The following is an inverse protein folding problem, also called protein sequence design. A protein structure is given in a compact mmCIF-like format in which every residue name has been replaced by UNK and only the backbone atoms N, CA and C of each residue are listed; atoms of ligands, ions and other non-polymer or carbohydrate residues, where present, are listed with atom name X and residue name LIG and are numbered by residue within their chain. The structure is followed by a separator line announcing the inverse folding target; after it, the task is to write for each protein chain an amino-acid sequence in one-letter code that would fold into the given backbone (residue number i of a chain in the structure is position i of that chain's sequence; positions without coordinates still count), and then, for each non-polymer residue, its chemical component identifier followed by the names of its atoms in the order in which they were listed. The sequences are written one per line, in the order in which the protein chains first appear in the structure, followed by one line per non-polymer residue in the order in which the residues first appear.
data_IF_569402836980
#
_entry.id   IF_569402836980
#
_cell.length_a   1.000
_cell.length_b   1.000
_cell.length_c   1.000
_cell.angle_alpha   90.00
_cell.angle_beta   90.00
_cell.angle_gamma   90.00
#
_symmetry.space_group_name_H-M   'P 1'
#
loop_
_entity.id
_entity.type
_entity.pdbx_description
1 polymer ?
#
# COMPACT_ATOMS: atom_id res chain seq x y z
N UNK A 1 -26.33 0.67 0.11
CA UNK A 1 -24.76 0.58 1.44
C UNK A 1 -24.59 -0.94 1.61
N UNK A 2 -23.22 -1.58 0.66
CA UNK A 2 -23.33 -2.68 0.92
C UNK A 2 -22.39 -2.46 1.79
N UNK A 3 -22.35 -3.51 2.93
CA UNK A 3 -21.80 -3.78 3.99
C UNK A 3 -19.72 -4.25 3.34
N UNK A 4 -19.02 -3.36 3.55
CA UNK A 4 -17.37 -3.87 2.69
C UNK A 4 -17.07 -4.65 4.22
N UNK A 5 -16.47 -6.02 3.64
CA UNK A 5 -16.06 -6.58 4.43
C UNK A 5 -13.92 -5.85 4.97
N UNK A 6 -14.75 -4.97 5.92
CA UNK A 6 -13.33 -3.88 6.64
C UNK A 6 -12.63 -4.92 7.28
N UNK A 7 -11.18 -5.71 6.61
CA UNK A 7 -10.06 -6.19 7.21
C UNK A 7 -9.32 -5.19 8.03
N UNK A 8 -9.53 -5.20 9.54
CA UNK A 8 -8.56 -4.54 10.21
C UNK A 8 -7.38 -5.40 10.74
N UNK A 9 -5.87 -5.17 10.39
CA UNK A 9 -4.98 -4.94 10.82
C UNK A 9 -3.83 -4.50 12.02
N UNK A 10 -3.71 -5.38 12.99
CA UNK A 10 -2.83 -5.28 13.99
C UNK A 10 -1.87 -4.31 13.90
N UNK A 11 -1.15 -4.21 12.99
CA UNK A 11 0.11 -4.12 12.11
C UNK A 11 0.16 -4.02 10.61
N UNK A 12 1.13 -2.99 10.48
CA UNK A 12 1.70 -2.61 8.81
C UNK A 12 1.97 -3.94 8.65
N UNK A 13 1.71 -4.55 7.35
CA UNK A 13 2.53 -6.44 7.00
C UNK A 13 3.81 -5.93 6.38
N UNK A 14 4.66 -6.80 7.16
CA UNK A 14 6.14 -7.15 6.99
C UNK A 14 6.51 -6.92 5.34
N UNK A 15 7.27 -6.37 4.67
CA UNK A 15 7.27 -6.39 3.32
C UNK A 15 8.47 -7.42 2.81
N UNK A 16 9.29 -7.96 3.59
CA UNK A 16 10.30 -9.30 3.47
C UNK A 16 9.65 -10.51 3.16
N UNK A 17 8.57 -10.90 4.13
CA UNK A 17 7.97 -12.49 3.65
C UNK A 17 6.58 -11.99 2.48
N UNK A 18 6.60 -10.68 2.09
CA UNK A 18 5.83 -10.64 0.70
C UNK A 18 6.03 -10.43 0.05
N UNK A 19 7.26 -10.07 -0.03
CA UNK A 19 8.29 -10.24 -1.39
C UNK A 19 8.32 -11.90 -1.54
N UNK A 20 9.04 -12.74 -0.61
CA UNK A 20 9.21 -13.88 -1.20
C UNK A 20 7.51 -14.56 -1.31
N UNK A 21 6.60 -14.51 -0.87
CA UNK A 21 5.68 -14.93 -0.93
C UNK A 21 4.98 -14.39 -2.53
N UNK A 22 5.55 -13.24 -3.17
CA UNK A 22 4.90 -13.30 -4.16
C UNK A 22 6.02 -13.83 -5.64
N UNK A 23 7.52 -14.04 -4.87
CA UNK A 23 8.29 -14.48 -6.12
C UNK A 23 7.88 -16.14 -6.14
N UNK A 24 7.03 -16.89 -5.47
CA UNK A 24 6.55 -17.82 -5.61
C UNK A 24 5.12 -17.95 -5.93
N UNK A 25 4.12 -17.10 -5.69
CA UNK A 25 2.76 -16.97 -6.20
C UNK A 25 2.67 -17.27 -7.66
N UNK A 26 1.85 -17.97 -8.18
CA UNK A 26 1.11 -18.36 -9.06
C UNK A 26 -0.07 -18.16 -9.65
N UNK A 27 -0.53 -17.60 -10.05
CA UNK A 27 -2.07 -17.22 -10.51
C UNK A 27 -2.30 -16.87 -11.95
N UNK A 28 -3.08 -17.45 -13.01
CA UNK A 28 -3.41 -17.65 -14.52
C UNK A 28 -4.51 -16.56 -14.20
N UNK A 29 -4.78 -14.85 -15.07
CA UNK A 29 -6.50 -14.37 -14.91
C UNK A 29 -7.13 -15.47 -15.62
N UNK A 30 -8.31 -15.76 -15.28
CA UNK A 30 -9.60 -15.77 -15.98
C UNK A 30 -9.60 -14.86 -17.01
N UNK A 31 -10.66 -15.52 -18.17
CA UNK A 31 -11.13 -14.22 -19.42
C UNK A 31 -11.75 -13.44 -18.49
N UNK A 32 -12.80 -12.94 -17.60
CA UNK A 32 -12.61 -11.85 -16.66
C UNK A 32 -13.13 -12.10 -15.01
N UNK A 33 -11.63 -11.55 -14.70
CA UNK A 33 -11.59 -11.84 -13.37
C UNK A 33 -11.86 -10.63 -12.48
N UNK A 34 -13.03 -11.49 -11.20
CA UNK A 34 -13.80 -10.81 -10.63
C UNK A 34 -12.32 -10.05 -9.33
N UNK A 35 -12.57 -9.08 -8.83
CA UNK A 35 -11.60 -9.01 -8.17
C UNK A 35 -12.58 -8.39 -6.66
N UNK A 36 -11.84 -8.95 -5.27
CA UNK A 36 -12.79 -8.95 -3.99
C UNK A 36 -13.28 -7.67 -3.50
N UNK A 37 -14.43 -7.46 -3.56
CA UNK A 37 -15.16 -6.36 -2.67
C UNK A 37 -14.46 -6.34 -0.94
N UNK A 38 -13.29 -5.77 -1.10
CA UNK A 38 -12.75 -5.75 0.60
C UNK A 38 -11.67 -4.54 0.81
N UNK A 39 -11.92 -4.21 1.91
CA UNK A 39 -11.01 -3.07 2.46
C UNK A 39 -9.98 -3.10 3.55
N UNK A 40 -8.54 -3.02 3.28
CA UNK A 40 -7.65 -3.52 4.38
C UNK A 40 -7.52 -2.17 5.38
N UNK A 41 -7.36 -1.98 6.58
CA UNK A 41 -7.17 -0.83 7.44
C UNK A 41 -6.27 -1.17 8.14
N UNK A 42 -5.71 -0.37 8.76
CA UNK A 42 -4.43 -0.52 9.94
C UNK A 42 -4.20 1.22 10.67
N UNK A 43 -4.22 1.36 11.67
CA UNK A 43 -4.51 2.75 12.43
C UNK A 43 -3.08 2.81 13.29
N UNK A 44 -2.34 3.45 13.71
CA UNK A 44 -1.83 3.80 14.78
C UNK A 44 -0.10 3.70 13.82
N UNK A 45 0.11 4.06 12.88
CA UNK A 45 0.89 4.13 11.85
C UNK A 45 2.14 5.18 12.26
N UNK A 46 3.04 5.07 12.79
CA UNK A 46 4.12 6.23 12.95
C UNK A 46 5.26 6.01 11.68
N UNK A 47 5.23 6.75 11.08
CA UNK A 47 6.39 6.77 9.96
C UNK A 47 7.75 6.73 10.48
N UNK A 48 9.14 5.60 10.26
CA UNK A 48 9.98 5.56 10.93
C UNK A 48 11.43 6.73 9.75
N UNK A 49 11.72 8.03 10.66
CA UNK A 49 12.22 9.01 10.37
C UNK A 49 13.93 8.42 9.74
N UNK A 50 14.41 7.36 10.15
CA UNK A 50 15.41 6.44 8.70
C UNK A 50 14.92 5.72 7.74
N UNK A 51 13.82 5.55 7.36
CA UNK A 51 13.12 5.05 6.54
C UNK A 51 12.95 5.96 5.55
N UNK A 52 12.31 7.69 6.07
CA UNK A 52 11.73 8.64 5.42
C UNK A 52 13.43 9.30 4.57
N UNK A 53 14.74 9.23 5.53
CA UNK A 53 15.69 10.19 5.20
C UNK A 53 16.39 8.98 4.13
N UNK A 54 16.16 7.98 4.30
CA UNK A 54 17.02 6.84 2.99
C UNK A 54 15.72 7.01 1.69
N UNK A 55 14.47 7.05 1.85
CA UNK A 55 13.24 7.65 0.97
C UNK A 55 13.58 8.60 -0.18
N UNK A 56 13.71 9.77 1.05
CA UNK A 56 14.02 11.19 0.82
C UNK A 56 15.25 11.32 -0.22
N UNK A 57 16.82 10.74 0.31
CA UNK A 57 17.86 10.76 -0.31
C UNK A 57 17.81 9.97 -1.94
N UNK A 58 16.88 9.01 -1.78
CA UNK A 58 16.62 7.68 -3.25
C UNK A 58 15.83 8.57 -3.93
N UNK A 59 15.21 9.73 -3.53
CA UNK A 59 14.00 10.24 -5.09
C UNK A 59 14.53 11.72 -4.91
N UNK A 60 15.75 12.31 -4.22
CA UNK A 60 15.75 13.79 -4.25
C UNK A 60 15.33 14.62 -3.57
N UNK A 61 14.14 14.42 -2.57
CA UNK A 61 13.94 15.29 -1.54
C UNK A 61 14.46 15.49 -0.56
N UNK A 62 14.69 16.82 -0.04
CA UNK A 62 15.11 17.44 1.32
C UNK A 62 15.38 16.40 2.24
N UNK A 63 16.78 16.34 2.74
CA UNK A 63 16.81 15.33 4.00
C UNK A 63 16.08 16.21 5.22
N UNK A 64 16.18 17.46 5.66
CA UNK A 64 15.33 18.04 6.81
C UNK A 64 14.21 18.52 6.55
N UNK A 65 13.37 17.75 5.90
CA UNK A 65 11.60 18.19 5.94
C UNK A 65 10.95 18.13 7.16
N UNK A 66 9.97 18.72 7.57
CA UNK A 66 9.26 18.46 8.74
C UNK A 66 7.99 17.83 8.48
N UNK A 67 7.73 17.63 7.01
CA UNK A 67 6.35 16.65 6.79
C UNK A 67 6.59 15.58 5.50
N UNK A 68 6.09 14.91 5.72
CA UNK A 68 6.02 13.20 4.91
C UNK A 68 5.88 13.96 3.38
N UNK A 69 6.77 13.20 2.18
CA UNK A 69 6.10 13.44 0.84
C UNK A 69 5.29 12.48 0.83
N UNK A 70 4.20 13.29 0.03
CA UNK A 70 3.35 12.49 -1.05
C UNK A 70 3.47 10.85 -1.69
N UNK A 71 4.57 10.74 -2.09
CA UNK A 71 5.15 9.06 -2.41
C UNK A 71 5.61 8.66 -1.56
N UNK A 72 6.27 8.93 -0.29
CA UNK A 72 6.34 7.96 0.74
C UNK A 72 5.68 7.75 1.51
N UNK A 73 4.41 8.56 1.50
CA UNK A 73 3.03 7.33 2.40
C UNK A 73 2.03 6.37 1.39
N UNK A 74 2.30 6.76 -0.34
CA UNK A 74 2.47 5.95 -1.03
C UNK A 74 2.90 5.02 -0.88
N UNK A 75 4.42 4.47 -0.57
CA UNK A 75 5.46 3.39 -0.18
C UNK A 75 4.81 2.37 1.14
N UNK A 76 4.50 3.64 1.88
CA UNK A 76 3.40 2.98 3.44
C UNK A 76 2.45 1.69 3.10
N UNK A 77 1.29 2.62 2.07
CA UNK A 77 0.26 2.32 1.41
C UNK A 77 0.06 1.18 0.60
N UNK A 78 1.55 0.61 0.03
CA UNK A 78 1.96 -0.01 -1.15
C UNK A 78 2.24 -1.49 -0.13
N UNK A 79 2.28 -1.56 1.24
CA UNK A 79 2.24 -2.43 2.18
C UNK A 79 0.60 -3.06 2.49
N UNK A 80 -0.40 -2.38 2.34
CA UNK A 80 -1.49 -2.98 1.91
C UNK A 80 -1.99 -3.76 0.98
N UNK A 81 -1.38 -2.49 -0.38
CA UNK A 81 -1.90 -3.25 -1.62
C UNK A 81 -0.70 -4.53 -1.83
N UNK A 82 0.01 -4.74 -1.68
CA UNK A 82 0.63 -6.04 -1.65
C UNK A 82 -0.05 -6.85 -0.81
N UNK A 83 -0.69 -7.11 0.61
CA UNK A 83 -1.18 -7.95 1.29
C UNK A 83 -2.62 -7.88 0.51
N UNK A 84 -3.23 -7.23 -0.15
CA UNK A 84 -4.51 -7.54 -0.94
C UNK A 84 -4.48 -8.58 -2.27
N UNK A 85 -2.91 -8.32 -2.73
CA UNK A 85 -2.39 -8.83 -3.84
C UNK A 85 -2.36 -10.01 -4.05
N UNK A 86 -2.08 -10.27 -2.54
CA UNK A 86 -1.48 -11.39 -2.11
C UNK A 86 -2.17 -12.30 -1.34
N UNK A 87 -3.56 -11.81 -1.35
CA UNK A 87 -4.73 -12.60 -0.61
C UNK A 87 -5.17 -13.68 -2.03
N UNK A 88 -5.28 -14.95 -1.28
CA UNK A 88 -6.54 -15.96 -2.12
C UNK A 88 -7.50 -15.47 -3.22
N UNK A 89 -8.65 -14.33 -2.51
CA UNK A 89 -9.37 -14.04 -3.60
C UNK A 89 -9.24 -12.95 -4.32
N UNK A 90 -7.73 -12.64 -4.39
CA UNK A 90 -7.15 -11.47 -5.61
C UNK A 90 -6.53 -12.56 -7.06
N UNK A 91 -7.52 -11.93 -8.07
CA UNK A 91 -7.44 -13.01 -9.19
C UNK A 91 -6.20 -13.00 -9.93
N UNK A 92 -5.31 -11.99 -9.83
CA UNK A 92 -3.69 -12.13 -10.66
C UNK A 92 -2.46 -12.23 -9.28
N UNK A 93 -1.62 -12.80 -10.20
CA UNK A 93 -0.50 -12.74 -9.44
C UNK A 93 0.44 -11.62 -9.57
N UNK A 94 1.17 -11.03 -8.47
CA UNK A 94 1.82 -9.72 -8.85
C UNK A 94 2.68 -9.53 -9.34
N UNK A 95 3.51 -10.64 -9.83
CA UNK A 95 4.90 -10.92 -10.59
C UNK A 95 4.26 -10.76 -12.20
N UNK A 96 4.68 -9.69 -13.11
CA UNK A 96 4.22 -9.61 -13.94
C UNK A 96 3.15 -8.16 -14.42
N UNK A 97 2.42 -7.70 -13.22
CA UNK A 97 1.68 -6.65 -13.15
C UNK A 97 2.65 -5.61 -13.68
N UNK A 98 1.56 -4.73 -14.72
CA UNK A 98 2.31 -3.32 -15.25
C UNK A 98 1.15 -2.25 -14.64
N UNK A 99 1.98 -1.25 -13.94
CA UNK A 99 1.29 -0.30 -13.12
C UNK A 99 1.24 0.73 -14.20
N UNK A 100 -0.39 1.03 -14.16
CA UNK A 100 -0.42 2.04 -16.01
C UNK A 100 -0.75 3.34 -15.21
N UNK A 101 -1.10 3.64 -14.31
CA UNK A 101 -1.23 4.73 -13.74
C UNK A 101 -1.14 5.24 -12.23
N UNK A 102 -0.75 6.15 -11.71
CA UNK A 102 -0.43 6.54 -9.90
C UNK A 102 -1.24 7.99 -9.90
N UNK A 103 -2.33 8.10 -9.27
CA UNK A 103 -3.15 9.65 -9.21
C UNK A 103 -2.79 9.81 -7.62
N UNK A 104 -1.96 10.74 -6.89
CA UNK A 104 -2.02 11.42 -5.73
C UNK A 104 -2.81 12.13 -5.36
N UNK A 105 -4.01 12.84 -4.77
CA UNK A 105 -4.00 14.00 -3.91
C UNK A 105 -4.01 14.37 -2.77
N UNK A 106 -2.92 15.40 -2.53
CA UNK A 106 -2.59 15.87 -1.32
C UNK A 106 -3.59 16.96 -0.76
N UNK A 107 -4.66 16.81 0.37
CA UNK A 107 -5.08 17.68 0.74
C UNK A 107 -4.48 18.77 1.84
N UNK A 108 -3.76 18.19 2.83
CA UNK A 108 -2.44 19.37 3.27
C UNK A 108 -1.24 18.59 3.50
N UNK A 109 -0.17 18.71 4.01
CA UNK A 109 0.68 19.04 4.61
C UNK A 109 0.67 18.00 5.47
N UNK A 110 1.69 16.47 5.85
CA UNK A 110 1.16 15.88 7.27
C UNK A 110 2.65 15.93 7.45
N UNK A 111 2.98 16.04 9.03
CA UNK A 111 3.96 16.41 9.89
C UNK A 111 4.74 14.51 9.95
N UNK A 112 6.04 14.69 10.03
CA UNK A 112 6.61 13.45 10.05
C UNK A 112 6.18 12.96 11.55
N UNK A 113 5.88 13.22 12.79
CA UNK A 113 5.51 12.78 13.92
C UNK A 113 3.65 12.80 13.95
N UNK A 114 2.98 12.42 12.98
CA UNK A 114 1.96 12.52 13.25
C UNK A 114 1.30 10.84 12.98
N UNK A 115 0.22 10.35 13.37
CA UNK A 115 -0.07 9.25 13.60
C UNK A 115 -0.81 9.21 12.48
N UNK A 116 -0.64 8.30 11.68
CA UNK A 116 -1.61 7.51 11.08
C UNK A 116 -2.70 6.53 10.69
N UNK A 117 -3.31 6.47 10.13
CA UNK A 117 -4.61 5.43 9.60
C UNK A 117 -4.32 5.29 8.06
N UNK A 118 -4.02 4.21 8.03
CA UNK A 118 -3.79 3.64 6.41
C UNK A 118 -4.76 2.94 5.70
N UNK A 119 -5.82 2.89 4.61
CA UNK A 119 -6.73 2.30 4.58
C UNK A 119 -6.30 2.15 3.01
N UNK A 120 -6.75 0.64 2.18
CA UNK A 120 -6.44 0.67 1.26
C UNK A 120 -7.69 -0.18 0.70
N UNK A 121 -8.50 -0.38 -0.62
CA UNK A 121 -9.38 -1.19 -0.96
C UNK A 121 -9.25 -0.79 -2.33
N UNK A 122 -9.89 -2.20 -3.19
CA UNK A 122 -9.99 -2.08 -4.87
C UNK A 122 -11.29 -0.95 -5.18
N UNK A 123 -11.49 -0.75 -6.24
CA UNK A 123 -12.61 0.11 -6.54
C UNK A 123 -13.01 -0.12 -7.96
N UNK A 124 -13.95 -0.22 -8.99
CA UNK A 124 -13.94 -0.63 -10.27
C UNK A 124 -13.95 1.15 -10.16
N UNK A 125 -13.25 1.19 -11.58
CA UNK A 125 -13.31 2.43 -12.24
C UNK A 125 -14.87 2.67 -12.87
#
# INVERSE_FOLDING_TARGET
MTASNELRLKTLPSTPPMLLQAAITRKKPGKAPYFPNHALEVANIRCNSKQLRRYNQACGFADNTQTLSASFLHVQVFRLHMKMMLDKAFPLAPMGCVHLSNTIVQHRPIAIDEVLRLRCNIADN
#
